data_IF_833893932848
#
_entry.id   IF_833893932848
#
_cell.length_a   1.000
_cell.length_b   1.000
_cell.length_c   1.000
_cell.angle_alpha   90.00
_cell.angle_beta   90.00
_cell.angle_gamma   90.00
#
_symmetry.space_group_name_H-M   'P 1'
#
loop_
_entity.id
_entity.type
_entity.pdbx_description
1 polymer ?
#
# COMPACT_ATOMS: atom_id res chain seq x y z
N UNK A 1 -10.97 -18.55 21.54
CA UNK A 1 -9.82 -19.06 20.68
C UNK A 1 -10.47 -19.88 19.25
N UNK A 2 -10.61 -18.92 18.57
CA UNK A 2 -10.31 -19.37 16.95
C UNK A 2 -9.49 -19.68 16.40
N UNK A 3 -9.22 -20.91 16.52
CA UNK A 3 -8.11 -21.80 15.72
C UNK A 3 -8.34 -21.74 14.08
N UNK A 4 -8.75 -20.77 13.73
CA UNK A 4 -8.50 -20.31 12.53
C UNK A 4 -6.99 -20.29 11.64
N UNK A 5 -6.55 -21.28 10.71
CA UNK A 5 -5.68 -21.32 10.12
C UNK A 5 -5.18 -20.54 8.70
N UNK A 6 -3.89 -19.68 8.31
CA UNK A 6 -4.19 -19.41 7.19
C UNK A 6 -3.25 -19.94 6.08
N UNK A 7 -4.07 -20.09 5.02
CA UNK A 7 -3.57 -20.54 4.12
C UNK A 7 -2.71 -19.64 3.33
N UNK A 8 -1.72 -19.69 2.70
CA UNK A 8 -0.89 -18.89 2.12
C UNK A 8 -0.46 -19.18 1.10
N UNK A 9 -0.76 -18.46 -0.16
CA UNK A 9 -0.65 -19.04 -1.77
C UNK A 9 0.37 -17.82 -2.44
N UNK A 10 0.81 -18.75 -3.18
CA UNK A 10 1.56 -17.44 -4.56
C UNK A 10 1.52 -17.69 -5.36
N UNK A 11 0.73 -16.96 -6.78
CA UNK A 11 -0.05 -16.86 -7.36
C UNK A 11 0.89 -16.41 -8.64
N UNK A 12 2.04 -16.86 -9.49
CA UNK A 12 3.22 -16.54 -10.15
C UNK A 12 2.24 -16.11 -11.47
N UNK A 13 2.14 -14.39 -11.88
CA UNK A 13 1.46 -14.24 -12.97
C UNK A 13 2.74 -13.78 -14.16
N UNK A 14 2.15 -13.09 -15.14
CA UNK A 14 2.76 -11.65 -15.98
C UNK A 14 2.67 -10.82 -15.11
N UNK A 15 3.32 -9.76 -15.78
CA UNK A 15 3.46 -8.35 -15.73
C UNK A 15 2.22 -7.50 -15.31
N UNK A 16 0.96 -7.86 -15.95
CA UNK A 16 -0.15 -7.32 -15.97
C UNK A 16 -0.85 -8.05 -14.38
N UNK A 17 -0.27 -7.87 -13.03
CA UNK A 17 -1.32 -8.52 -12.41
C UNK A 17 -2.91 -8.24 -11.92
N UNK A 18 -3.32 -6.88 -12.72
CA UNK A 18 -4.14 -6.90 -12.40
C UNK A 18 -5.49 -7.73 -13.17
N UNK A 19 -5.35 -8.33 -14.11
CA UNK A 19 -6.21 -9.16 -15.00
C UNK A 19 -5.97 -10.97 -14.29
N UNK A 20 -4.99 -11.04 -13.72
CA UNK A 20 -4.94 -12.25 -12.66
C UNK A 20 -5.72 -12.34 -11.80
N UNK A 21 -5.65 -10.94 -10.87
CA UNK A 21 -6.50 -10.76 -9.84
C UNK A 21 -7.97 -10.92 -9.99
N UNK A 22 -8.13 -10.05 -10.97
CA UNK A 22 -9.93 -9.97 -11.35
C UNK A 22 -10.40 -11.17 -12.16
N UNK A 23 -9.52 -11.77 -12.62
CA UNK A 23 -9.85 -13.00 -13.83
C UNK A 23 -9.63 -14.43 -12.91
N UNK A 24 -8.85 -14.56 -12.28
CA UNK A 24 -8.58 -16.02 -11.47
C UNK A 24 -8.71 -16.00 -10.08
N UNK A 25 -7.86 -15.03 -9.49
CA UNK A 25 -7.88 -14.85 -7.93
C UNK A 25 -9.74 -14.63 -7.25
N UNK A 26 -9.63 -13.35 -7.51
CA UNK A 26 -11.36 -12.81 -6.90
C UNK A 26 -11.99 -13.89 -7.10
N UNK A 27 -12.32 -14.64 -8.43
CA UNK A 27 -13.65 -15.58 -8.17
C UNK A 27 -13.20 -16.70 -7.63
N UNK A 28 -12.05 -17.10 -7.23
CA UNK A 28 -12.10 -18.01 -6.41
C UNK A 28 -11.77 -17.83 -5.29
N UNK A 29 -11.62 -17.07 -5.03
CA UNK A 29 -11.76 -16.78 -3.33
C UNK A 29 -13.37 -16.67 -2.85
N UNK A 30 -13.88 -15.60 -4.05
CA UNK A 30 -15.38 -15.30 -4.33
C UNK A 30 -16.40 -17.04 -3.79
N UNK A 31 -15.95 -17.72 -4.21
CA UNK A 31 -16.66 -19.02 -4.22
C UNK A 31 -16.29 -20.07 -3.12
N UNK A 32 -14.83 -19.89 -2.61
CA UNK A 32 -14.04 -20.45 -1.49
C UNK A 32 -14.85 -19.83 -0.09
N UNK A 33 -15.38 -18.74 -0.01
CA UNK A 33 -16.03 -17.68 0.40
C UNK A 33 -17.46 -17.91 0.77
N UNK A 34 -18.13 -18.51 -0.36
CA UNK A 34 -19.65 -18.53 -0.33
C UNK A 34 -19.63 -20.24 0.10
N UNK A 35 -18.90 -21.14 -0.18
CA UNK A 35 -18.83 -22.05 0.30
C UNK A 35 -18.48 -22.33 1.87
N UNK A 36 -18.05 -20.82 2.83
CA UNK A 36 -17.55 -21.22 3.91
C UNK A 36 -16.34 -21.95 4.47
N UNK A 37 -15.81 -22.02 3.39
CA UNK A 37 -14.24 -22.60 3.81
C UNK A 37 -12.88 -21.87 3.48
N UNK A 38 -13.42 -20.35 3.64
CA UNK A 38 -12.79 -19.25 3.58
C UNK A 38 -13.74 -18.18 4.32
N UNK A 39 -12.96 -17.82 5.65
CA UNK A 39 -13.91 -16.73 6.32
C UNK A 39 -13.56 -15.37 5.90
N UNK A 40 -12.28 -15.21 5.66
CA UNK A 40 -11.94 -13.59 5.24
C UNK A 40 -10.71 -14.35 4.24
N UNK A 41 -9.84 -12.94 3.68
CA UNK A 41 -9.05 -13.04 2.57
C UNK A 41 -8.21 -12.03 2.08
N UNK A 42 -7.33 -11.97 1.62
CA UNK A 42 -6.62 -10.39 1.26
C UNK A 42 -5.79 -11.07 0.49
N UNK A 43 -5.25 -10.07 -0.45
CA UNK A 43 -3.59 -10.28 -1.27
C UNK A 43 -3.09 -8.57 -1.11
N UNK A 44 -1.74 -9.56 -1.83
CA UNK A 44 -0.70 -8.33 -2.14
C UNK A 44 0.31 -8.81 -3.25
N UNK A 45 0.25 -7.33 -4.22
CA UNK A 45 1.33 -7.70 -5.29
C UNK A 45 2.81 -7.78 -4.44
N UNK A 46 3.93 -8.77 -5.28
CA UNK A 46 5.33 -8.94 -4.96
C UNK A 46 5.93 -9.26 -6.32
N UNK A 47 7.30 -9.05 -6.31
CA UNK A 47 8.70 -9.17 -6.83
C UNK A 47 9.00 -10.27 -6.93
N UNK A 48 9.40 -10.86 -5.83
CA UNK A 48 10.80 -11.83 -5.23
C UNK A 48 9.81 -13.40 -6.15
N UNK A 49 10.83 -13.53 -7.01
CA UNK A 49 10.73 -14.68 -7.82
C UNK A 49 9.84 -14.39 -9.36
N UNK A 50 9.67 -12.99 -9.31
CA UNK A 50 9.25 -12.48 -10.68
C UNK A 50 7.83 -12.24 -10.28
N UNK A 51 6.71 -11.32 -10.56
CA UNK A 51 5.41 -10.67 -10.62
C UNK A 51 4.46 -11.80 -10.47
N UNK A 52 4.42 -11.44 -8.63
CA UNK A 52 3.18 -12.65 -8.28
C UNK A 52 2.25 -12.25 -7.21
N UNK A 53 1.21 -12.77 -6.83
CA UNK A 53 -0.18 -12.18 -5.98
C UNK A 53 0.55 -13.22 -5.07
N UNK A 54 0.52 -12.25 -4.01
CA UNK A 54 0.26 -13.62 -2.94
C UNK A 54 -1.26 -13.43 -2.19
N UNK A 55 -1.71 -14.42 -1.74
CA UNK A 55 -3.14 -14.78 -1.63
C UNK A 55 -2.97 -15.16 0.17
N UNK A 56 -3.95 -14.39 1.09
CA UNK A 56 -3.79 -14.75 2.20
C UNK A 56 -5.06 -15.28 2.64
N UNK A 57 -5.55 -16.13 3.06
CA UNK A 57 -7.17 -17.06 3.66
C UNK A 57 -7.13 -17.34 4.75
N UNK A 58 -8.22 -17.34 5.40
CA UNK A 58 -8.42 -17.50 7.05
C UNK A 58 -9.52 -18.50 6.59
N UNK A 59 -8.93 -19.64 6.79
CA UNK A 59 -9.33 -21.30 6.72
C UNK A 59 -9.48 -21.80 7.90
N UNK A 60 -11.01 -22.77 7.91
CA UNK A 60 -11.13 -23.83 9.16
C UNK A 60 -9.93 -24.78 8.93
N UNK A 61 -9.23 -25.54 9.97
CA UNK A 61 -8.12 -26.34 9.87
C UNK A 61 -8.43 -27.30 8.25
N UNK A 62 -7.71 -27.18 7.93
CA UNK A 62 -7.53 -28.15 6.75
C UNK A 62 -7.82 -27.57 5.12
N UNK A 63 -8.47 -26.17 5.71
CA UNK A 63 -9.12 -25.89 4.04
C UNK A 63 -7.84 -25.43 3.63
N UNK A 64 -6.67 -25.47 3.78
CA UNK A 64 -5.56 -24.90 3.40
C UNK A 64 -5.70 -25.32 1.55
N UNK A 65 -5.79 -26.58 1.51
CA UNK A 65 -5.58 -27.37 0.75
C UNK A 65 -6.34 -27.37 -0.50
N UNK A 66 -7.98 -26.64 -0.50
CA UNK A 66 -8.83 -26.47 -1.00
C UNK A 66 -8.92 -25.32 -1.73
N UNK A 67 -7.64 -24.04 -0.73
CA UNK A 67 -7.26 -22.68 -1.23
C UNK A 67 -6.12 -23.15 -2.81
N UNK A 68 -5.28 -24.26 -2.47
CA UNK A 68 -4.34 -24.29 -3.78
C UNK A 68 -5.00 -24.95 -4.46
N UNK A 69 -5.76 -25.63 -4.56
CA UNK A 69 -6.04 -26.54 -5.62
C UNK A 69 -7.39 -25.41 -6.45
N UNK A 70 -8.52 -24.77 -5.69
CA UNK A 70 -8.80 -24.00 -6.51
C UNK A 70 -8.12 -23.09 -7.17
N UNK A 71 -7.33 -22.47 -6.78
CA UNK A 71 -6.00 -21.52 -7.57
C UNK A 71 -5.78 -22.06 -8.80
N UNK A 72 -4.62 -23.37 -8.40
CA UNK A 72 -4.67 -24.03 -9.77
C UNK A 72 -5.60 -24.27 -10.27
N UNK A 73 -6.55 -24.77 -10.34
CA UNK A 73 -7.87 -25.14 -10.95
C UNK A 73 -8.26 -23.63 -12.01
N UNK A 74 -8.70 -22.56 -11.40
CA UNK A 74 -8.79 -21.60 -11.70
C UNK A 74 -7.48 -21.34 -12.72
N UNK A 75 -6.39 -21.21 -12.35
CA UNK A 75 -5.25 -20.82 -13.52
C UNK A 75 -5.34 -21.59 -14.69
N UNK A 76 -5.64 -23.15 -13.97
CA UNK A 76 -5.26 -24.12 -15.57
C UNK A 76 -5.78 -23.75 -16.65
N UNK A 77 -6.95 -23.60 -16.78
CA UNK A 77 -7.82 -22.62 -18.09
C UNK A 77 -8.09 -21.28 -18.55
N UNK A 78 -6.72 -20.60 -17.03
CA UNK A 78 -6.62 -19.02 -17.94
C UNK A 78 -5.58 -18.87 -19.07
N UNK A 79 -6.07 -17.97 -19.92
CA UNK A 79 -5.47 -17.82 -20.92
C UNK A 79 -4.41 -16.90 -20.23
N UNK A 80 -3.20 -17.36 -19.94
CA UNK A 80 -1.60 -16.98 -19.56
C UNK A 80 -1.16 -15.58 -20.53
N UNK A 81 -0.70 -14.56 -20.22
CA UNK A 81 0.04 -13.90 -21.87
C UNK A 81 1.14 -14.19 -21.58
N UNK A 82 2.22 -13.73 -22.32
CA UNK A 82 3.08 -14.46 -22.62
C UNK A 82 4.38 -13.46 -21.55
N UNK A 83 5.12 -14.17 -21.10
CA UNK A 83 5.83 -13.80 -19.90
C UNK A 83 6.83 -12.52 -20.74
N UNK A 84 6.73 -10.83 -20.17
CA UNK A 84 7.41 -10.07 -20.85
C UNK A 84 9.20 -9.95 -19.95
N UNK A 85 9.26 -10.82 -18.92
CA UNK A 85 10.26 -10.21 -18.04
C UNK A 85 10.83 -11.33 -18.26
N UNK A 86 12.25 -11.68 -18.96
CA UNK A 86 13.37 -12.45 -18.80
C UNK A 86 14.47 -12.69 -17.61
N UNK A 87 14.93 -13.85 -17.36
CA UNK A 87 15.65 -13.76 -16.05
C UNK A 87 16.64 -13.14 -16.01
N UNK A 88 17.44 -12.38 -16.98
CA UNK A 88 18.68 -12.11 -16.41
C UNK A 88 18.08 -10.25 -16.32
N UNK A 89 16.72 -10.01 -17.15
CA UNK A 89 16.51 -8.20 -16.34
C UNK A 89 16.00 -8.31 -15.17
N UNK A 90 14.77 -9.53 -14.98
CA UNK A 90 14.59 -10.17 -13.32
C UNK A 90 15.64 -9.99 -12.59
N UNK A 91 16.65 -10.67 -12.75
CA UNK A 91 17.88 -10.74 -11.57
C UNK A 91 18.38 -8.99 -11.77
N UNK A 92 18.63 -8.23 -12.64
CA UNK A 92 18.88 -7.00 -12.68
C UNK A 92 18.27 -6.13 -11.73
N UNK A 93 16.72 -6.00 -11.68
CA UNK A 93 15.75 -5.91 -11.13
C UNK A 93 15.61 -6.17 -9.69
N UNK A 94 15.72 -7.92 -9.48
CA UNK A 94 15.61 -7.81 -8.09
C UNK A 94 16.72 -7.46 -7.17
N UNK A 95 17.90 -7.24 -8.04
CA UNK A 95 19.49 -6.84 -6.67
C UNK A 95 18.74 -5.51 -6.22
N UNK A 96 18.06 -4.95 -7.14
CA UNK A 96 17.90 -3.67 -6.51
C UNK A 96 16.57 -3.28 -5.58
N UNK A 97 15.63 -4.24 -5.95
CA UNK A 97 14.82 -4.06 -5.12
C UNK A 97 14.58 -4.47 -3.64
N UNK A 98 15.96 -5.56 -3.61
CA UNK A 98 16.32 -5.90 -2.57
C UNK A 98 16.97 -5.47 -1.81
N UNK A 99 18.03 -4.39 -2.12
CA UNK A 99 18.93 -3.45 -1.82
C UNK A 99 17.73 -2.79 -1.15
N UNK A 100 16.73 -2.17 -1.85
CA UNK A 100 15.62 -0.97 -1.41
C UNK A 100 15.02 -1.42 -0.49
N UNK A 101 14.62 -2.91 -0.02
CA UNK A 101 13.94 -3.64 0.98
C UNK A 101 15.03 -4.09 2.19
N UNK A 102 16.17 -3.88 2.13
CA UNK A 102 17.63 -4.38 3.16
C UNK A 102 17.36 -5.75 3.39
N UNK A 103 16.92 -6.40 1.73
CA UNK A 103 17.35 -7.90 2.41
C UNK A 103 18.67 -8.17 1.29
N UNK A 104 19.11 -9.05 2.04
CA UNK A 104 20.21 -9.84 1.74
C UNK A 104 20.15 -11.69 1.22
N UNK A 105 18.87 -11.86 1.20
CA UNK A 105 18.59 -13.39 1.19
C UNK A 105 17.62 -13.10 0.25
N UNK A 106 17.16 -13.33 -0.70
CA UNK A 106 15.93 -13.45 -2.09
C UNK A 106 16.04 -14.29 -2.76
N UNK A 107 15.14 -14.96 -3.37
CA UNK A 107 14.95 -15.90 -4.52
C UNK A 107 15.36 -15.11 -5.48
N UNK A 108 16.95 -15.60 -6.45
CA UNK A 108 17.14 -15.35 -7.41
C UNK A 108 17.09 -15.67 -8.82
N UNK A 109 16.24 -16.84 -8.79
CA UNK A 109 15.55 -17.43 -10.38
C UNK A 109 13.94 -16.92 -9.97
N UNK A 110 13.54 -16.52 -11.34
CA UNK A 110 12.63 -15.95 -12.08
C UNK A 110 11.81 -17.06 -12.14
N UNK A 111 10.83 -17.56 -11.27
CA UNK A 111 10.02 -18.36 -11.50
C UNK A 111 8.96 -18.57 -12.92
N UNK A 112 7.99 -19.37 -13.25
CA UNK A 112 7.15 -19.51 -14.54
C UNK A 112 6.08 -19.14 -14.31
N UNK A 113 5.29 -18.05 -15.27
CA UNK A 113 4.31 -17.56 -15.08
C UNK A 113 3.18 -18.73 -15.06
N UNK A 114 2.44 -19.00 -14.24
CA UNK A 114 1.41 -20.23 -13.70
C UNK A 114 1.88 -20.81 -12.77
N UNK A 115 3.10 -20.74 -12.05
CA UNK A 115 3.55 -21.38 -10.50
C UNK A 115 2.56 -21.15 -9.46
N UNK A 116 1.89 -21.75 -8.96
CA UNK A 116 1.78 -21.76 -7.67
C UNK A 116 1.94 -22.62 -6.46
N UNK A 117 2.67 -21.44 -5.52
CA UNK A 117 3.27 -22.35 -4.62
C UNK A 117 2.68 -21.88 -3.09
N UNK A 118 1.99 -23.11 -2.60
CA UNK A 118 2.39 -22.49 -0.85
C UNK A 118 3.27 -22.43 0.47
N UNK A 119 3.33 -21.31 0.84
CA UNK A 119 3.91 -21.02 1.56
C UNK A 119 3.93 -20.43 2.86
N UNK A 120 4.23 -20.89 4.51
CA UNK A 120 3.85 -20.79 5.34
C UNK A 120 3.99 -19.16 5.73
N UNK A 121 2.49 -18.94 6.30
CA UNK A 121 2.19 -17.59 6.64
C UNK A 121 3.00 -16.87 8.14
N UNK A 122 3.81 -16.17 8.02
CA UNK A 122 4.30 -15.77 8.95
C UNK A 122 3.85 -14.07 9.52
N UNK A 123 3.29 -14.45 10.52
CA UNK A 123 2.72 -13.02 10.66
C UNK A 123 3.95 -12.15 11.21
N UNK A 124 3.96 -10.84 10.56
CA UNK A 124 4.89 -9.80 10.92
C UNK A 124 5.01 -9.51 12.35
N UNK A 125 5.11 -10.21 13.40
CA UNK A 125 4.86 -9.13 15.23
C UNK A 125 5.64 -8.43 15.39
N UNK A 126 7.16 -8.10 14.56
CA UNK A 126 7.28 -6.54 14.98
C UNK A 126 7.34 -5.75 14.14
N UNK A 127 6.11 -5.11 13.10
CA UNK A 127 5.21 -4.58 12.52
C UNK A 127 4.37 -4.38 13.12
N UNK A 128 3.32 -5.63 13.24
CA UNK A 128 1.77 -5.38 13.26
C UNK A 128 1.71 -5.46 14.88
N UNK A 129 2.42 -6.06 15.48
CA UNK A 129 2.10 -6.28 16.74
C UNK A 129 1.43 -7.64 17.18
N UNK A 130 1.31 -8.19 18.03
CA UNK A 130 0.25 -9.03 18.63
C UNK A 130 -1.35 -8.75 18.69
N UNK A 131 -1.84 -10.02 18.89
CA UNK A 131 -3.21 -10.18 19.45
C UNK A 131 -4.04 -8.88 18.98
N UNK A 132 -4.56 -8.10 19.40
CA UNK A 132 -5.90 -6.85 18.98
C UNK A 132 -4.80 -6.24 17.73
N UNK A 133 -3.67 -5.73 17.98
CA UNK A 133 -3.66 -5.09 16.91
C UNK A 133 -3.03 -5.64 15.73
N UNK A 134 -2.62 -6.93 15.71
CA UNK A 134 -2.19 -7.85 14.60
C UNK A 134 -3.77 -8.39 14.42
N UNK A 135 -4.73 -7.89 14.57
CA UNK A 135 -5.83 -8.70 14.01
C UNK A 135 -6.54 -7.49 13.48
N UNK A 136 -6.24 -5.83 14.21
CA UNK A 136 -6.70 -5.10 13.61
C UNK A 136 -5.84 -4.70 11.94
N UNK A 137 -4.09 -4.95 12.09
CA UNK A 137 -4.30 -5.17 10.79
C UNK A 137 -4.43 -5.97 9.55
N UNK A 138 -4.74 -7.45 10.03
CA UNK A 138 -5.10 -8.10 9.24
C UNK A 138 -7.19 -7.50 8.66
N UNK A 139 -7.66 -7.27 9.56
CA UNK A 139 -8.92 -6.83 9.26
C UNK A 139 -8.76 -5.55 8.29
N UNK A 140 -7.89 -4.66 8.78
CA UNK A 140 -7.36 -3.45 7.60
C UNK A 140 -6.95 -4.28 6.27
N UNK A 141 -6.04 -5.47 5.91
CA UNK A 141 -6.07 -6.11 4.87
C UNK A 141 -6.98 -6.12 4.20
N UNK A 142 -7.74 -7.09 4.55
CA UNK A 142 -8.95 -7.71 3.99
C UNK A 142 -10.20 -6.35 3.38
N UNK A 143 -10.02 -5.38 4.47
CA UNK A 143 -11.06 -4.24 3.91
C UNK A 143 -10.94 -3.59 2.98
N UNK A 144 -9.26 -3.33 2.82
CA UNK A 144 -8.11 -2.40 1.73
C UNK A 144 -8.15 -3.37 0.61
N UNK A 145 -8.04 -4.72 0.31
CA UNK A 145 -8.31 -5.87 -0.64
C UNK A 145 -9.48 -5.93 -1.17
N UNK A 146 -10.46 -5.57 -0.53
CA UNK A 146 -11.71 -5.48 -1.49
C UNK A 146 -12.11 -4.64 -1.76
N UNK A 147 -11.61 -2.96 -1.35
CA UNK A 147 -11.89 -1.82 -1.77
C UNK A 147 -10.87 -2.06 -2.81
N UNK A 148 -9.44 -2.58 -3.37
CA UNK A 148 -8.78 -2.78 -4.14
C UNK A 148 -9.43 -2.99 -5.27
N UNK A 149 -9.91 -4.61 -4.88
CA UNK A 149 -10.89 -5.15 -5.93
C UNK A 149 -11.99 -4.59 -6.73
N UNK A 150 -12.76 -3.42 -5.91
CA UNK A 150 -13.91 -2.91 -6.35
C UNK A 150 -13.23 -2.00 -7.52
N UNK A 151 -12.20 -1.55 -7.27
CA UNK A 151 -11.05 -0.25 -7.81
C UNK A 151 -11.06 -1.37 -9.56
N UNK A 152 -10.16 -2.46 -9.50
CA UNK A 152 -9.33 -3.03 -10.37
C UNK A 152 -10.30 -3.92 -11.47
N UNK A 153 -11.60 -4.09 -10.82
CA UNK A 153 -12.80 -4.58 -11.66
C UNK A 153 -13.63 -3.99 -12.49
N UNK A 154 -13.38 -2.03 -11.81
CA UNK A 154 -13.80 -0.82 -12.83
C UNK A 154 -12.55 -0.66 -14.33
N UNK A 155 -11.68 -1.39 -14.29
CA UNK A 155 -10.83 -1.09 -15.00
C UNK A 155 -10.01 -0.41 -15.69
N UNK A 156 -9.76 0.30 -14.36
CA UNK A 156 -9.35 1.86 -14.29
C UNK A 156 -7.61 2.19 -15.06
N UNK A 157 -8.05 3.63 -15.20
CA UNK A 157 -6.81 3.92 -16.18
C UNK A 157 -5.43 3.98 -15.02
N UNK A 158 -4.53 3.92 -15.29
CA UNK A 158 -3.17 4.33 -14.45
C UNK A 158 -3.58 5.94 -13.57
N UNK A 159 -4.13 6.80 -14.33
CA UNK A 159 -4.56 8.31 -13.86
C UNK A 159 -5.01 8.14 -12.97
N UNK A 160 -6.37 7.16 -13.00
CA UNK A 160 -7.26 6.90 -11.67
C UNK A 160 -7.14 6.65 -10.38
N UNK A 161 -5.78 5.53 -10.76
CA UNK A 161 -5.40 4.49 -9.73
C UNK A 161 -4.29 5.39 -9.25
N UNK A 162 -3.65 6.31 -9.40
CA UNK A 162 -2.72 7.14 -8.89
C UNK A 162 -3.38 8.69 -8.51
N UNK A 163 -4.69 8.68 -8.95
CA UNK A 163 -5.53 9.51 -8.71
C UNK A 163 -6.07 9.42 -7.11
N UNK A 164 -6.86 7.81 -6.91
CA UNK A 164 -6.79 7.64 -5.81
C UNK A 164 -5.82 7.13 -4.98
N UNK A 165 -4.61 6.92 -4.84
CA UNK A 165 -3.60 6.70 -4.18
C UNK A 165 -3.22 7.65 -3.41
N UNK A 166 -3.00 9.25 -4.71
CA UNK A 166 -3.07 10.43 -3.59
C UNK A 166 -4.03 10.68 -2.67
N UNK A 167 -4.82 10.59 -3.08
CA UNK A 167 -6.44 10.52 -1.85
C UNK A 167 -6.26 9.73 -1.01
N UNK A 168 -6.09 8.40 -0.72
CA UNK A 168 -5.91 7.98 -0.03
C UNK A 168 -4.65 8.09 1.18
N UNK A 169 -3.72 8.47 0.73
CA UNK A 169 -2.19 9.04 0.93
C UNK A 169 -2.83 10.68 2.07
N UNK A 170 -3.57 11.26 1.59
CA UNK A 170 -3.79 12.24 2.44
C UNK A 170 -4.85 11.96 3.24
N UNK A 171 -5.75 10.94 3.38
CA UNK A 171 -6.82 10.62 3.97
C UNK A 171 -6.22 10.10 5.22
N UNK A 172 -5.14 9.48 5.01
CA UNK A 172 -4.49 8.43 6.11
C UNK A 172 -3.33 9.55 6.79
N UNK A 173 -3.21 10.42 6.60
CA UNK A 173 -2.24 11.89 7.24
C UNK A 173 -3.33 12.73 7.54
N UNK A 174 -4.26 13.07 7.39
CA UNK A 174 -5.63 13.80 7.47
C UNK A 174 -6.16 13.28 9.07
N UNK A 175 -6.51 11.67 9.07
CA UNK A 175 -6.89 11.24 10.37
C UNK A 175 -5.61 11.13 11.02
N UNK A 176 -4.29 10.82 10.54
CA UNK A 176 -3.89 11.00 11.68
C UNK A 176 -3.05 11.78 12.40
N UNK A 177 -2.55 13.30 11.50
CA UNK A 177 -2.71 14.83 12.39
C UNK A 177 -3.66 15.45 11.69
N UNK A 178 -4.78 15.41 12.17
CA UNK A 178 -6.00 16.56 12.00
C UNK A 178 -5.28 17.75 12.29
N UNK A 179 -4.49 18.26 12.76
CA UNK A 179 -3.46 19.82 12.76
C UNK A 179 -3.09 20.13 11.49
N UNK A 180 -3.78 20.49 10.32
CA UNK A 180 -3.03 20.93 9.12
C UNK A 180 -2.30 21.80 9.08
N UNK A 181 -2.65 22.75 10.01
CA UNK A 181 -1.34 23.57 10.20
C UNK A 181 -0.24 23.17 10.73
N UNK A 182 -0.32 22.22 11.47
CA UNK A 182 0.68 21.52 12.11
C UNK A 182 1.87 20.67 11.16
N UNK A 183 1.10 20.01 10.68
CA UNK A 183 1.90 19.42 9.33
C UNK A 183 1.90 20.10 8.22
N UNK A 184 1.31 21.05 7.54
CA UNK A 184 1.89 21.86 6.57
C UNK A 184 3.11 22.71 6.92
N UNK A 185 3.31 22.88 8.66
CA UNK A 185 4.42 23.72 8.43
C UNK A 185 5.75 23.21 9.19
N UNK A 186 5.47 22.03 9.05
CA UNK A 186 7.00 20.94 8.58
C UNK A 186 7.25 20.70 7.82
N UNK A 187 6.51 20.51 6.87
CA UNK A 187 6.34 20.25 5.31
C UNK A 187 7.44 21.56 4.78
N UNK A 188 7.04 22.88 5.10
CA UNK A 188 6.97 23.83 5.27
C UNK A 188 8.52 24.13 5.50
N UNK A 189 8.70 23.60 6.17
CA UNK A 189 10.28 24.12 7.33
C UNK A 189 11.09 23.31 6.43
N UNK A 190 10.79 21.82 5.78
CA UNK A 190 11.71 20.58 5.46
C UNK A 190 12.48 21.16 3.47
N UNK A 191 11.29 21.54 2.85
CA UNK A 191 11.06 21.68 1.33
C UNK A 191 11.67 20.71 0.75
N UNK A 192 11.66 21.29 -0.32
CA UNK A 192 12.36 20.19 -1.26
C UNK A 192 13.18 19.35 -1.22
N UNK A 193 14.55 20.14 -0.65
CA UNK A 193 15.90 20.08 -0.23
C UNK A 193 15.64 18.47 0.74
N UNK A 194 14.96 18.38 2.01
CA UNK A 194 14.40 17.34 2.50
C UNK A 194 13.41 16.12 1.91
N UNK A 195 12.87 16.81 1.17
CA UNK A 195 12.25 15.83 0.23
C UNK A 195 13.53 14.79 -0.39
N UNK A 196 14.06 15.30 -1.32
CA UNK A 196 15.48 14.89 -1.92
C UNK A 196 16.57 13.78 -0.59
N UNK A 197 16.94 14.48 0.29
CA UNK A 197 17.73 13.71 1.43
C UNK A 197 16.99 13.20 1.69
N UNK A 198 15.27 12.76 2.12
CA UNK A 198 15.08 11.76 2.63
C UNK A 198 14.89 10.41 1.70
N UNK A 199 14.28 10.67 0.34
CA UNK A 199 14.04 9.54 -0.68
C UNK A 199 15.62 8.77 -1.21
N UNK A 200 16.62 9.73 -1.65
CA UNK A 200 18.10 10.18 -1.32
C UNK A 200 18.37 10.06 -3.14
N UNK A 201 19.33 10.54 -3.25
CA UNK A 201 19.54 11.38 -4.83
C UNK A 201 20.22 10.04 -5.70
N UNK A 202 19.87 8.83 -5.48
CA UNK A 202 19.98 7.74 -6.55
C UNK A 202 18.54 7.45 -6.60
N UNK A 203 17.39 7.17 -6.61
CA UNK A 203 15.80 7.18 -6.63
C UNK A 203 15.27 8.97 -7.33
N UNK A 204 16.01 9.85 -6.63
CA UNK A 204 15.73 10.95 -7.32
C UNK A 204 16.40 12.81 -7.51
N UNK A 205 16.58 12.67 -8.56
CA UNK A 205 17.63 13.11 -9.42
C UNK A 205 17.31 14.59 -9.34
N UNK A 206 18.32 15.90 -9.24
CA UNK A 206 17.71 17.00 -9.75
C UNK A 206 16.92 17.13 -10.80
N UNK A 207 17.48 16.78 -11.91
CA UNK A 207 16.23 16.96 -13.09
C UNK A 207 15.06 15.75 -12.97
N UNK A 208 14.46 14.83 -12.09
CA UNK A 208 13.37 14.38 -12.17
C UNK A 208 12.74 14.94 -10.80
N UNK A 209 13.22 15.57 -10.14
CA UNK A 209 12.75 17.03 -8.84
C UNK A 209 12.35 17.80 -9.67
N UNK A 210 12.90 18.57 -10.95
CA UNK A 210 12.29 19.51 -11.77
C UNK A 210 11.03 18.86 -12.68
N UNK A 211 10.76 17.67 -12.83
CA UNK A 211 9.71 17.09 -13.47
C UNK A 211 8.35 17.25 -12.69
N UNK A 212 8.91 16.75 -11.29
CA UNK A 212 7.72 16.46 -10.46
C UNK A 212 7.38 17.71 -9.99
N UNK A 213 8.21 18.90 -9.81
CA UNK A 213 7.93 20.51 -9.61
C UNK A 213 6.89 21.09 -10.57
N UNK A 214 7.24 20.40 -12.29
CA UNK A 214 6.20 21.04 -13.11
C UNK A 214 5.25 20.41 -13.03
N UNK A 215 5.06 18.80 -12.71
CA UNK A 215 3.76 18.16 -12.39
C UNK A 215 3.41 18.45 -11.29
N UNK A 216 3.48 19.01 -10.78
CA UNK A 216 3.03 19.89 -9.02
C UNK A 216 2.33 20.89 -9.78
N UNK A 217 2.81 21.95 -10.58
CA UNK A 217 2.21 23.04 -11.08
C UNK A 217 1.30 23.05 -11.44
N UNK A 218 0.96 22.27 -12.78
CA UNK A 218 0.07 21.68 -13.52
C UNK A 218 -1.55 21.12 -12.81
N UNK A 219 -1.10 20.28 -11.76
CA UNK A 219 -1.90 19.55 -10.73
C UNK A 219 -2.32 20.65 -9.62
N UNK A 220 -1.72 21.70 -9.39
CA UNK A 220 -1.63 22.48 -8.03
C UNK A 220 -3.25 22.54 -7.01
N UNK A 221 -3.86 23.04 -8.30
CA UNK A 221 -5.48 23.58 -7.86
C UNK A 221 -6.11 22.22 -7.55
N UNK A 222 -5.83 20.91 -8.14
CA UNK A 222 -6.88 19.86 -7.81
C UNK A 222 -6.11 19.36 -6.61
N UNK A 223 -4.61 19.34 -6.55
CA UNK A 223 -4.18 18.55 -4.98
C UNK A 223 -4.56 19.54 -3.49
N UNK A 224 -4.25 20.93 -3.96
CA UNK A 224 -4.75 21.77 -2.70
C UNK A 224 -6.63 21.37 -2.36
N UNK A 225 -7.26 21.12 -3.54
CA UNK A 225 -8.67 21.08 -3.56
C UNK A 225 -8.89 19.64 -2.37
N UNK A 226 -7.79 18.66 -2.56
CA UNK A 226 -8.21 17.35 -2.44
C UNK A 226 -7.70 17.54 -0.91
N UNK A 227 -6.85 18.24 -0.42
CA UNK A 227 -6.12 18.86 0.86
C UNK A 227 -6.90 18.78 1.61
N UNK A 228 -7.73 19.87 1.13
CA UNK A 228 -8.89 20.76 1.60
C UNK A 228 -9.95 19.48 1.71
N UNK A 229 -10.31 18.55 0.93
CA UNK A 229 -11.46 17.57 0.96
C UNK A 229 -10.72 16.34 1.97
N UNK A 230 -10.02 15.97 2.40
CA UNK A 230 -9.23 15.46 2.99
C UNK A 230 -9.33 15.87 4.31
N UNK A 231 -8.95 16.80 5.40
CA UNK A 231 -9.13 17.39 6.26
C UNK A 231 -10.62 17.75 6.70
N UNK A 232 -11.44 17.88 5.75
CA UNK A 232 -13.17 18.28 5.66
C UNK A 232 -13.80 17.13 6.40
N UNK A 233 -13.42 15.70 5.60
CA UNK A 233 -13.95 14.09 5.73
C UNK A 233 -13.64 13.74 6.76
N UNK A 234 -12.16 13.76 7.07
CA UNK A 234 -11.27 12.77 8.26
C UNK A 234 -11.84 13.62 9.32
N UNK A 235 -12.32 14.42 9.65
CA UNK A 235 -12.62 15.42 11.02
C UNK A 235 -14.37 14.61 11.33
N UNK A 236 -15.18 13.97 10.15
CA UNK A 236 -16.82 13.95 10.40
C UNK A 236 -17.24 12.22 9.86
N UNK A 237 -16.45 12.13 9.20
CA UNK A 237 -16.75 10.48 8.06
C UNK A 237 -17.93 10.70 7.51
N UNK A 238 -17.83 11.25 6.37
CA UNK A 238 -19.11 11.34 5.51
C UNK A 238 -19.62 10.25 4.93
N UNK A 239 -20.21 9.59 5.37
CA UNK A 239 -20.82 7.72 4.85
C UNK A 239 -20.42 8.02 2.90
N UNK A 240 -21.27 8.97 2.71
CA UNK A 240 -21.78 9.14 1.18
C UNK A 240 -20.30 9.22 -0.06
N UNK A 241 -18.79 9.25 1.34
CA UNK A 241 -17.78 9.61 0.41
C UNK A 241 -17.01 8.33 -0.18
N UNK A 242 -16.73 8.15 -1.27
CA UNK A 242 -16.32 6.59 -1.78
C UNK A 242 -15.10 6.18 -1.34
N UNK A 243 -14.31 6.98 -0.53
CA UNK A 243 -13.16 6.83 0.37
C UNK A 243 -13.69 6.52 1.78
N UNK A 244 -15.03 7.17 2.69
CA UNK A 244 -15.38 6.17 3.60
C UNK A 244 -15.00 5.24 4.50
N UNK A 245 -14.90 4.02 3.50
CA UNK A 245 -14.16 3.20 3.88
C UNK A 245 -13.11 2.77 4.40
N UNK A 246 -12.41 3.48 3.79
CA UNK A 246 -10.44 3.52 4.18
C UNK A 246 -10.73 4.05 5.10
N UNK A 247 -11.46 5.21 5.03
CA UNK A 247 -11.24 6.06 6.53
C UNK A 247 -11.51 5.39 7.84
N UNK A 248 -12.83 4.73 7.52
CA UNK A 248 -13.50 3.71 8.60
C UNK A 248 -11.95 2.93 9.62
N UNK A 249 -11.19 2.27 8.35
CA UNK A 249 -11.02 1.00 8.38
C UNK A 249 -9.52 1.40 9.11
N UNK A 250 -8.88 2.81 8.15
CA UNK A 250 -7.74 2.62 9.00
C UNK A 250 -7.76 4.01 10.23
N UNK A 251 -8.97 3.91 10.52
CA UNK A 251 -8.97 5.01 11.94
C UNK A 251 -9.16 3.64 13.26
N UNK A 252 -9.88 2.83 12.85
CA UNK A 252 -10.16 1.57 13.78
C UNK A 252 -8.79 1.00 13.77
N UNK A 253 -8.11 0.55 12.60
CA UNK A 253 -6.52 -0.04 12.69
C UNK A 253 -5.60 1.37 13.94
N UNK A 254 -6.01 2.68 13.30
CA UNK A 254 -4.92 3.34 14.75
C UNK A 254 -5.61 3.51 15.75
N UNK A 255 -6.68 3.40 16.20
CA UNK A 255 -7.16 3.30 17.32
C UNK A 255 -6.97 2.26 18.41
N UNK A 256 -6.44 1.16 17.77
CA UNK A 256 -6.29 -0.46 18.35
C UNK A 256 -4.53 -0.46 18.40
N UNK A 257 -3.79 0.36 17.71
CA UNK A 257 -2.80 0.68 17.77
C UNK A 257 -2.59 1.81 18.94
N UNK A 258 -2.93 2.61 18.88
CA UNK A 258 -2.49 3.61 20.15
C UNK A 258 -3.55 3.18 21.69
N UNK A 259 -4.54 2.45 21.64
CA UNK A 259 -4.91 1.81 22.64
C UNK A 259 -3.81 0.50 23.39
N UNK A 260 -2.95 -0.09 22.25
CA UNK A 260 -2.03 -1.20 22.61
C UNK A 260 -0.75 -0.39 23.34
N UNK A 261 -0.31 0.81 22.93
CA UNK A 261 0.67 1.67 23.61
C UNK A 261 2.68 1.00 23.03
N UNK A 262 2.36 0.06 22.27
CA UNK A 262 3.26 -0.59 22.03
C UNK A 262 4.54 0.30 20.65
N UNK A 263 5.82 -0.72 20.86
CA UNK A 263 6.36 -0.05 19.91
C UNK A 263 6.37 -0.76 18.77
N UNK A 264 5.84 -0.24 17.60
CA UNK A 264 6.30 -0.91 16.52
C UNK A 264 7.63 -0.37 15.68
N UNK A 265 7.88 -1.26 14.77
CA UNK A 265 9.07 -1.08 13.96
C UNK A 265 9.07 0.13 12.94
N UNK A 266 9.61 1.35 13.47
CA UNK A 266 9.78 2.28 12.50
C UNK A 266 10.65 2.55 11.94
N UNK A 267 11.16 1.49 11.37
CA UNK A 267 12.22 1.51 9.76
C UNK A 267 11.44 1.75 8.84
N UNK A 268 12.29 2.27 8.28
CA UNK A 268 11.57 3.22 6.84
C UNK A 268 11.81 1.81 6.01
N UNK A 269 12.25 0.73 6.24
CA UNK A 269 12.47 -0.39 5.13
C UNK A 269 12.28 0.51 3.81
N UNK A 270 12.71 1.47 3.19
CA UNK A 270 12.88 1.62 2.31
C UNK A 270 11.47 2.06 1.44
N UNK A 271 10.54 2.55 2.10
CA UNK A 271 9.32 2.73 2.22
C UNK A 271 8.99 4.63 1.47
N UNK A 272 8.31 4.06 0.34
CA UNK A 272 8.11 5.58 -0.33
C UNK A 272 7.47 6.67 0.53
N UNK A 273 6.65 6.47 1.62
CA UNK A 273 6.15 7.18 2.70
C UNK A 273 7.35 7.37 3.54
N UNK A 274 8.51 7.51 3.91
CA UNK A 274 9.67 7.57 4.66
C UNK A 274 9.79 9.17 5.02
N UNK A 275 9.64 9.81 3.88
CA UNK A 275 9.31 11.19 4.12
C UNK A 275 8.30 11.68 4.77
N UNK A 276 7.44 10.97 4.34
CA UNK A 276 6.15 11.45 6.07
C UNK A 276 6.34 11.21 7.13
N UNK A 277 6.52 9.99 7.55
CA UNK A 277 7.07 9.76 8.64
C UNK A 277 8.01 10.43 9.69
N UNK A 278 8.87 11.24 8.89
CA UNK A 278 10.02 11.81 9.12
C UNK A 278 9.18 13.20 10.08
N UNK A 279 8.01 13.66 8.91
CA UNK A 279 7.79 15.20 9.23
C UNK A 279 7.11 14.92 10.39
N UNK A 280 6.50 13.75 11.26
CA UNK A 280 5.39 13.85 12.18
C UNK A 280 6.30 13.71 13.34
N UNK A 281 5.61 14.55 14.39
CA UNK A 281 5.76 14.20 16.22
C UNK A 281 6.67 13.34 15.79
N UNK A 282 7.54 12.80 16.60
CA UNK A 282 8.33 11.36 16.89
C UNK A 282 7.92 10.64 17.93
N UNK A 283 6.28 11.10 18.92
CA UNK A 283 6.16 10.73 19.67
C UNK A 283 4.85 9.81 18.68
N UNK A 284 4.37 9.94 17.62
CA UNK A 284 3.26 9.60 17.03
C UNK A 284 3.71 8.83 15.62
N UNK A 285 5.22 8.61 15.62
CA UNK A 285 5.54 8.22 14.51
C UNK A 285 5.88 6.44 14.81
N UNK A 286 5.64 5.70 15.68
CA UNK A 286 5.03 4.30 15.52
C UNK A 286 4.23 3.60 15.17
N UNK A 287 2.76 4.70 15.81
CA UNK A 287 1.64 4.15 15.18
C UNK A 287 1.56 4.85 13.22
N UNK A 288 2.07 5.61 13.34
CA UNK A 288 2.18 6.49 11.69
C UNK A 288 3.18 5.37 10.56
N UNK A 289 3.97 4.64 11.32
CA UNK A 289 5.04 3.48 10.57
C UNK A 289 4.06 2.75 10.46
N UNK A 290 3.33 1.56 10.92
CA UNK A 290 2.31 1.42 10.33
C UNK A 290 0.99 1.23 9.70
N UNK A 291 0.52 2.49 9.59
CA UNK A 291 -0.31 3.35 9.02
C UNK A 291 -0.30 3.61 7.63
N UNK A 292 0.92 3.66 7.48
CA UNK A 292 1.68 4.16 5.96
C UNK A 292 2.57 3.14 5.64
N UNK A 293 2.39 2.13 6.32
CA UNK A 293 2.97 1.06 5.56
C UNK A 293 1.57 0.14 4.57
N UNK A 294 0.35 0.27 5.71
CA UNK A 294 -0.99 -0.40 5.54
C UNK A 294 -1.13 0.63 4.13
N UNK A 295 -0.60 1.81 4.22
CA UNK A 295 -1.44 2.72 2.67
C UNK A 295 -0.21 2.09 1.60
N UNK A 296 0.77 2.34 1.99
CA UNK A 296 1.72 1.80 0.33
C UNK A 296 1.31 -0.27 0.19
N UNK A 297 0.93 -0.52 0.87
CA UNK A 297 0.34 -1.93 0.60
C UNK A 297 -0.72 -1.64 0.06
N UNK A 298 -1.68 -0.91 0.53
CA UNK A 298 -2.84 -0.65 -0.60
C UNK A 298 -2.36 -0.17 -1.90
N UNK A 299 -1.20 0.65 -2.28
CA UNK A 299 -0.97 0.91 -3.32
C UNK A 299 -0.59 -0.14 -4.52
N UNK A 300 0.61 -0.72 -3.75
CA UNK A 300 0.93 -2.26 -4.27
C UNK A 300 -0.52 -2.91 -4.68
N UNK A 301 -1.83 -3.21 -4.14
CA UNK A 301 -2.57 -4.08 -4.44
C UNK A 301 -3.03 -3.32 -6.14
N UNK A 302 -3.66 -2.36 -5.86
CA UNK A 302 -3.85 -1.38 -7.14
C UNK A 302 -3.08 -1.65 -8.25
N UNK A 303 -1.60 -1.63 -7.87
CA UNK A 303 -0.38 -1.42 -9.12
C UNK A 303 -0.02 -0.28 -9.50
N UNK A 304 -0.09 0.52 -8.12
CA UNK A 304 0.67 1.90 -8.38
C UNK A 304 1.88 1.32 -8.09
N UNK A 305 3.01 2.29 -8.90
CA UNK A 305 4.20 1.54 -8.54
C UNK A 305 5.61 2.61 -8.20
N UNK A 306 6.36 1.85 -7.49
CA UNK A 306 7.26 2.64 -6.69
C UNK A 306 7.55 4.08 -7.05
N UNK A 307 8.46 3.89 -8.20
CA UNK A 307 7.75 5.48 -8.80
C UNK A 307 7.26 6.52 -8.97
N UNK A 308 6.10 5.69 -9.15
CA UNK A 308 4.37 6.46 -9.12
C UNK A 308 4.31 6.72 -7.48
N UNK A 309 4.82 6.12 -6.92
CA UNK A 309 4.26 6.50 -5.05
C UNK A 309 5.24 7.38 -4.49
N UNK A 310 6.69 7.61 -5.09
CA UNK A 310 7.40 8.92 -4.95
C UNK A 310 7.08 10.16 -5.66
N UNK A 311 6.09 9.87 -6.80
CA UNK A 311 5.48 11.16 -7.44
C UNK A 311 4.56 11.81 -6.82
N UNK A 312 3.61 10.89 -6.14
CA UNK A 312 2.70 11.43 -5.14
C UNK A 312 2.73 11.50 -4.14
N UNK A 313 4.17 11.20 -3.92
CA UNK A 313 4.69 11.59 -2.33
C UNK A 313 5.19 12.81 -2.30
N UNK A 314 5.72 13.02 -3.37
CA UNK A 314 5.97 14.71 -3.80
C UNK A 314 5.08 15.38 -4.01
N UNK A 315 4.19 15.54 -4.68
CA UNK A 315 2.86 16.33 -5.05
C UNK A 315 2.16 16.46 -3.76
N UNK A 316 2.09 15.52 -3.26
CA UNK A 316 1.20 15.48 -0.95
C UNK A 316 2.39 16.59 -0.57
N UNK A 317 3.75 16.21 -0.54
CA UNK A 317 4.75 17.01 0.12
C UNK A 317 4.41 18.61 -0.25
N UNK A 318 4.30 18.71 -1.50
CA UNK A 318 4.88 20.08 -2.46
C UNK A 318 3.78 21.04 -2.06
N UNK A 319 2.21 20.48 -2.25
CA UNK A 319 1.16 21.22 -1.84
C UNK A 319 1.04 21.02 -0.49
N UNK A 320 1.65 20.24 0.64
CA UNK A 320 1.44 20.50 2.31
C UNK A 320 2.49 22.22 2.71
N UNK A 321 3.90 21.80 1.75
CA UNK A 321 4.69 23.25 2.16
C UNK A 321 3.90 24.22 1.82
N UNK A 322 3.25 23.94 0.25
CA UNK A 322 3.03 25.48 -0.29
C UNK A 322 1.95 25.98 1.14
N UNK A 323 0.58 25.09 1.68
CA UNK A 323 -0.40 25.41 2.26
C UNK A 323 0.19 26.55 3.59
N UNK A 324 1.03 25.98 4.37
CA UNK A 324 1.87 26.07 5.20
C UNK A 324 2.60 27.35 5.16
N UNK A 325 3.20 27.51 4.29
CA UNK A 325 3.64 29.37 3.53
C UNK A 325 2.59 30.20 3.41
N UNK A 326 1.48 29.74 3.07
CA UNK A 326 0.06 30.92 2.81
C UNK A 326 -0.11 31.36 4.10
N UNK A 327 -0.46 30.37 4.66
CA UNK A 327 -0.92 30.55 6.31
C UNK A 327 0.19 31.61 7.17
N UNK A 328 1.23 31.70 7.01
CA UNK A 328 2.38 32.40 7.85
C UNK A 328 2.07 33.54 7.66
N UNK A 329 1.60 33.76 6.08
CA UNK A 329 2.01 35.41 5.76
C UNK A 329 0.53 36.28 5.69
N UNK A 330 -0.55 35.63 6.59
CA UNK A 330 -1.57 35.67 7.50
C UNK A 330 -1.31 36.26 8.62
N UNK A 331 -0.33 36.40 9.38
CA UNK A 331 -0.12 36.66 10.62
C UNK A 331 0.77 37.81 10.36
N UNK A 332 0.97 39.06 9.92
CA UNK A 332 2.27 39.79 9.36
C UNK A 332 1.31 41.29 9.69
#
# INVERSE_FOLDING_TARGET
MNDSSWASVYVHGTGDLGHLITGVIAPAMRKLTAEETVSRWFFLRYWEGGPHVRVRAATMPGGEAAVMTALREALADWPMTPATLSAEEYRRVAVYLARAESRDDFEQELLPPGTVRAVPYLPEHDVYGEGETLEAAERHFVESSALALEVLESAPTAGILRGLALSVNLMTLADHEPDLGKLSAAFAEAGNQGFQDTVGPARVSPDVMAQMNESYLRAREQVQAEIARAWRIAGVVEKADPLARWIVSIRALREALEAAGDKFDISPAGSPHAWYLSRLDPARRSVASVLLRCTHLFDNRIGVTTPDEIHIGYLVARALAEHGSAGNGRVR
#
